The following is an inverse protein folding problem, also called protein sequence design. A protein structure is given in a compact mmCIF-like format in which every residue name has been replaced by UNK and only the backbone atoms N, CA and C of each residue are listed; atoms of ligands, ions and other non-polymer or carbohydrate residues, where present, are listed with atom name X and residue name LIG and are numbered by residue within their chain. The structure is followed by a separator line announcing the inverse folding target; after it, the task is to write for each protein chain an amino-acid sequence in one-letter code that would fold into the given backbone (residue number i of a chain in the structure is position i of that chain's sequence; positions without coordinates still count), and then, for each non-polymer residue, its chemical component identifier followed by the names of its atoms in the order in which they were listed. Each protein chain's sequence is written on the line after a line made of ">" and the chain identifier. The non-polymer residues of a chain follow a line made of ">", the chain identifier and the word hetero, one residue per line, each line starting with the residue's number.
data_IF_000920880949
#
_entry.id   IF_000920880949
#
_cell.length_a   1.000
_cell.length_b   1.000
_cell.length_c   1.000
_cell.angle_alpha   90.00
_cell.angle_beta   90.00
_cell.angle_gamma   90.00
#
_symmetry.space_group_name_H-M   'P 1'
#
loop_
_entity.id
_entity.type
_entity.pdbx_description
1 polymer ?
#
# COMPACT_ATOMS: atom_id res chain seq x y z
N UNK A 1 10.52 -0.72 19.60
CA UNK A 1 10.22 0.23 18.37
C UNK A 1 9.58 0.09 17.23
N UNK A 2 8.95 0.57 16.71
CA UNK A 2 8.59 0.41 15.42
C UNK A 2 9.02 1.45 13.86
N UNK A 3 9.41 0.68 13.27
CA UNK A 3 10.07 1.65 11.99
C UNK A 3 8.95 1.42 10.88
N UNK A 4 8.63 2.60 10.62
CA UNK A 4 7.81 2.53 9.41
C UNK A 4 8.22 3.14 8.27
N UNK A 5 8.70 1.81 7.04
CA UNK A 5 9.09 2.24 5.92
C UNK A 5 7.66 2.88 4.87
N UNK A 6 7.80 4.15 4.28
CA UNK A 6 7.19 4.93 3.53
C UNK A 6 7.31 4.44 1.91
N UNK A 7 6.13 3.72 1.86
CA UNK A 7 6.12 2.85 0.21
C UNK A 7 7.31 2.12 0.25
N UNK A 8 7.12 1.42 1.10
CA UNK A 8 8.49 1.01 1.18
C UNK A 8 10.08 1.01 1.35
N UNK A 9 10.34 2.13 1.30
CA UNK A 9 11.54 2.54 1.70
C UNK A 9 12.53 3.12 2.65
N UNK A 10 13.13 2.23 2.40
CA UNK A 10 13.94 1.88 4.43
C UNK A 10 14.82 2.73 4.25
N UNK A 11 15.61 3.18 2.73
CA UNK A 11 17.11 4.26 2.79
C UNK A 11 17.04 5.68 2.31
N UNK A 12 15.59 6.11 2.32
CA UNK A 12 15.39 7.16 1.71
C UNK A 12 14.36 6.90 0.05
N UNK A 13 13.75 7.95 0.04
CA UNK A 13 13.02 8.03 -1.44
C UNK A 13 13.65 7.35 -2.45
N UNK A 14 12.93 6.63 -3.09
CA UNK A 14 13.23 5.79 -4.35
C UNK A 14 11.89 5.83 -5.06
N UNK A 15 11.70 6.49 -6.42
CA UNK A 15 10.76 6.77 -7.43
C UNK A 15 10.48 5.67 -7.69
N UNK A 16 11.52 4.77 -8.24
CA UNK A 16 11.49 4.18 -9.34
C UNK A 16 10.88 2.58 -8.44
N UNK A 17 11.45 2.42 -7.27
CA UNK A 17 11.25 1.47 -6.39
C UNK A 17 9.58 1.68 -5.54
N UNK A 18 9.27 2.52 -4.62
CA UNK A 18 8.31 3.11 -4.05
C UNK A 18 7.07 2.27 -4.97
N UNK A 19 6.55 1.58 -3.57
CA UNK A 19 4.84 1.46 -4.12
C UNK A 19 5.27 -0.36 -4.73
N UNK A 20 5.92 -0.85 -5.22
CA UNK A 20 6.00 -2.08 -5.97
C UNK A 20 6.22 -3.23 -4.74
N UNK A 21 4.96 -4.07 -5.04
CA UNK A 21 5.42 -5.02 -3.97
C UNK A 21 6.20 -5.64 -3.51
N UNK A 22 7.17 -6.03 -4.53
CA UNK A 22 8.50 -6.54 -3.91
C UNK A 22 9.04 -5.67 -3.02
N UNK A 23 9.63 -4.80 -3.22
CA UNK A 23 10.03 -3.35 -2.48
C UNK A 23 9.55 -3.45 -1.12
N UNK A 24 8.23 -3.34 -0.77
CA UNK A 24 7.50 -3.65 0.06
C UNK A 24 7.41 -4.64 1.12
N UNK A 25 7.44 -5.76 0.43
CA UNK A 25 7.68 -7.02 1.10
C UNK A 25 9.22 -7.19 1.24
N UNK A 26 10.19 -6.95 0.86
CA UNK A 26 11.41 -6.72 1.33
C UNK A 26 11.47 -5.95 2.65
N UNK A 27 10.88 -4.85 3.10
CA UNK A 27 10.72 -4.01 4.34
C UNK A 27 10.26 -4.63 5.38
N UNK A 28 9.25 -5.25 5.04
CA UNK A 28 8.41 -6.15 6.07
C UNK A 28 9.06 -7.31 6.18
N UNK A 29 10.24 -8.06 5.40
CA UNK A 29 10.72 -9.27 5.76
C UNK A 29 11.86 -8.69 7.03
N UNK A 30 12.67 -7.48 6.67
CA UNK A 30 13.48 -6.74 7.34
C UNK A 30 12.88 -6.27 8.91
N UNK A 31 11.60 -6.64 9.43
CA UNK A 31 10.99 -6.10 10.20
C UNK A 31 10.17 -4.53 10.12
N UNK A 32 10.38 -3.91 9.19
CA UNK A 32 9.85 -2.67 9.01
C UNK A 32 8.18 -2.85 9.12
N UNK A 33 7.32 -2.14 9.20
CA UNK A 33 6.03 -1.89 8.60
C UNK A 33 5.82 -1.03 7.59
N UNK A 34 5.25 -1.10 7.03
CA UNK A 34 5.00 -0.23 5.35
C UNK A 34 4.01 0.69 5.50
N UNK A 35 3.78 1.86 5.04
CA UNK A 35 3.07 2.89 4.87
C UNK A 35 2.58 2.12 3.16
N UNK A 36 1.68 2.35 2.24
CA UNK A 36 1.49 2.75 1.23
C UNK A 36 0.62 3.47 0.62
N UNK A 37 0.56 3.64 -0.47
CA UNK A 37 -0.31 4.83 -1.26
C UNK A 37 -1.36 3.73 -1.81
N UNK A 38 -2.94 3.82 -1.73
CA UNK A 38 -3.25 2.79 -2.38
C UNK A 38 -4.33 3.35 -2.73
N UNK A 39 -4.92 3.32 -4.12
CA UNK A 39 -6.00 3.62 -5.25
C UNK A 39 -7.13 2.53 -5.02
N UNK A 40 -8.08 3.01 -5.83
CA UNK A 40 -9.44 1.87 -6.57
C UNK A 40 -10.02 2.70 -7.89
N UNK A 41 -9.71 2.12 -8.68
CA UNK A 41 -9.91 2.13 -9.85
C UNK A 41 -11.56 1.42 -10.49
N UNK A 42 -12.58 1.59 -10.81
CA UNK A 42 -13.91 0.86 -10.96
C UNK A 42 -13.94 0.01 -11.96
N UNK A 43 -12.72 0.04 -13.10
CA UNK A 43 -12.23 -0.83 -14.05
C UNK A 43 -11.13 -1.85 -13.56
N UNK A 44 -10.08 -0.91 -12.96
CA UNK A 44 -9.05 -1.28 -12.66
C UNK A 44 -8.74 -2.19 -11.59
N UNK A 45 -9.66 -2.15 -10.42
CA UNK A 45 -9.33 -2.26 -9.15
C UNK A 45 -8.58 -1.90 -8.24
N UNK A 46 -7.70 -2.76 -7.39
CA UNK A 46 -6.68 -1.49 -6.82
C UNK A 46 -5.79 -1.59 -7.21
N UNK A 47 -4.60 -0.83 -6.81
CA UNK A 47 -3.60 0.18 -7.35
C UNK A 47 -2.75 0.76 -6.35
N UNK A 48 -1.41 0.35 -6.59
CA UNK A 48 -0.98 1.30 -5.88
C UNK A 48 0.37 2.24 -6.89
N UNK A 49 0.69 3.57 -5.86
CA UNK A 49 1.00 4.16 -6.58
C UNK A 49 1.45 5.83 -6.08
N UNK A 50 2.51 6.66 -5.97
CA UNK A 50 2.59 7.75 -4.70
C UNK A 50 1.54 9.15 -5.88
N UNK A 51 2.23 9.25 -6.41
CA UNK A 51 1.28 10.25 -7.74
C UNK A 51 0.03 10.08 -8.38
N UNK A 52 0.30 8.70 -8.54
CA UNK A 52 -0.85 8.22 -9.68
C UNK A 52 -0.62 6.81 -9.44
N UNK A 53 -1.75 5.72 -9.55
CA UNK A 53 -2.06 4.53 -9.82
C UNK A 53 -0.80 3.71 -10.98
N UNK A 54 -0.57 3.30 -10.38
CA UNK A 54 0.87 2.72 -11.13
C UNK A 54 0.55 0.87 -11.40
N UNK A 55 0.26 0.45 -9.56
CA UNK A 55 0.79 -0.91 -10.06
C UNK A 55 -0.56 -1.94 -9.29
N UNK A 56 -0.93 -2.76 -10.42
CA UNK A 56 -2.13 -3.48 -10.15
C UNK A 56 -2.11 -4.48 -8.74
N UNK A 57 -2.87 -4.28 -7.84
CA UNK A 57 -2.87 -5.34 -6.89
C UNK A 57 -3.76 -6.59 -6.27
N UNK A 58 -3.52 -7.20 -6.26
CA UNK A 58 -4.90 -7.98 -5.43
C UNK A 58 -4.83 -7.63 -3.89
N UNK A 59 -6.27 -7.37 -3.89
CA UNK A 59 -6.94 -7.35 -2.60
C UNK A 59 -6.52 -7.74 -1.27
N UNK A 60 -6.12 -9.05 -1.22
CA UNK A 60 -5.26 -9.58 -0.53
C UNK A 60 -4.36 -9.62 -0.08
N UNK A 61 -3.06 -8.84 -0.69
CA UNK A 61 -1.78 -8.23 -0.51
C UNK A 61 -2.17 -6.87 -0.02
N UNK A 62 -3.28 -6.19 0.73
CA UNK A 62 -3.96 -5.18 1.30
C UNK A 62 -4.43 -5.87 2.96
N UNK A 63 -4.37 -7.18 2.77
CA UNK A 63 -4.39 -7.99 4.22
C UNK A 63 -2.89 -8.42 4.43
N UNK A 64 -1.93 -7.73 3.96
CA UNK A 64 -0.77 -8.30 4.71
C UNK A 64 -0.89 -7.55 5.76
N UNK A 65 -0.36 -7.89 7.13
CA UNK A 65 0.40 -7.70 8.63
C UNK A 65 1.15 -6.76 8.20
N UNK A 66 1.22 -5.63 8.91
CA UNK A 66 1.72 -4.27 8.95
C UNK A 66 2.16 -3.71 8.28
N UNK A 67 0.99 -3.46 7.40
CA UNK A 67 0.65 -2.74 6.25
C UNK A 67 -0.18 -0.88 7.38
N UNK A 68 0.13 0.15 6.78
CA UNK A 68 -0.86 1.07 6.96
C UNK A 68 -0.80 1.91 5.52
N UNK A 69 -2.55 1.41 5.28
CA UNK A 69 -3.19 2.07 3.94
C UNK A 69 -3.24 3.40 4.18
N UNK A 70 -2.97 3.86 3.33
CA UNK A 70 -3.21 5.72 2.93
C UNK A 70 -4.23 5.39 1.77
N UNK A 71 -4.97 5.54 1.75
CA UNK A 71 -5.90 5.85 0.83
C UNK A 71 -5.83 7.28 -0.13
N UNK A 72 -5.43 7.00 -1.93
CA UNK A 72 -5.46 8.38 -2.20
C UNK A 72 -6.40 8.99 -2.95
N UNK A 73 -7.31 8.04 -3.27
CA UNK A 73 -8.62 8.53 -3.74
C UNK A 73 -10.12 7.99 -2.96
N UNK A 74 -11.16 8.65 -3.25
CA UNK A 74 -12.36 8.30 -2.17
C UNK A 74 -13.10 6.92 -2.61
N UNK A 75 -12.58 6.22 -3.60
CA UNK A 75 -13.28 5.09 -4.09
C UNK A 75 -12.39 3.90 -3.20
N UNK A 76 -10.99 4.55 -3.27
CA UNK A 76 -10.29 3.66 -1.99
C UNK A 76 -10.97 3.58 -0.77
N UNK A 77 -10.90 4.65 -0.31
CA UNK A 77 -11.77 4.48 1.27
C UNK A 77 -13.23 3.79 0.94
N UNK A 78 -14.08 3.78 0.04
CA UNK A 78 -15.34 3.69 0.57
C UNK A 78 -14.84 2.46 0.12
N UNK A 79 -14.09 1.57 -1.04
CA UNK A 79 -14.53 0.49 -1.05
C UNK A 79 -13.71 -0.33 0.49
N UNK A 80 -12.48 -0.06 0.94
CA UNK A 80 -11.72 -0.79 1.96
C UNK A 80 -13.04 -0.27 2.95
N UNK A 81 -13.67 0.59 3.38
CA UNK A 81 -14.61 0.46 4.48
C UNK A 81 -15.68 -0.84 4.57
N UNK A 82 -16.08 -0.77 3.40
CA UNK A 82 -17.28 -1.84 3.15
C UNK A 82 -15.99 -3.48 3.17
N UNK A 83 -14.78 -3.71 3.12
CA UNK A 83 -14.56 -5.03 3.83
C UNK A 83 -13.89 -4.76 5.33
N UNK A 84 -13.57 -3.52 5.64
CA UNK A 84 -13.24 -3.92 7.16
C UNK A 84 -14.08 -3.20 8.08
N UNK A 85 -15.48 -3.34 7.83
CA UNK A 85 -16.86 -2.84 8.41
C UNK A 85 -16.95 -3.67 9.98
N UNK A 86 -15.76 -4.35 9.71
CA UNK A 86 -16.07 -5.58 10.91
C UNK A 86 -16.03 -4.30 12.56
N UNK A 87 -15.21 -3.28 12.39
CA UNK A 87 -15.28 -2.34 13.67
C UNK A 87 -16.63 -2.28 14.43
#
# INVERSE_FOLDING_TARGET
>A
MIYIAHRGNIRGPNKEFENRVEYIQSALEQGYECEIDVWFDDQRGWLLGHDYPQYPIDFKFLLTENLWLHCKNDRALYQLSKHTKTK
#
